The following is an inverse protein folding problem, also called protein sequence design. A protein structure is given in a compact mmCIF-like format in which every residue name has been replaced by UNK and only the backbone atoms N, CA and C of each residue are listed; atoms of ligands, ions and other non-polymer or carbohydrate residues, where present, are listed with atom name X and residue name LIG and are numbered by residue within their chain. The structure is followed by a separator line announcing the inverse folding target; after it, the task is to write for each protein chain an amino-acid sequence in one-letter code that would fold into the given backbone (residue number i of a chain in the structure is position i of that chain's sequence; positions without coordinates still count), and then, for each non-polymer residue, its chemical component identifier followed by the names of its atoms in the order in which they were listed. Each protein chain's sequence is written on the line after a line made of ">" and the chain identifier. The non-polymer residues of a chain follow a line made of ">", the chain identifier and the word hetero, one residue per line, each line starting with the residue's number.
data_IF_799398101652
#
_entry.id   IF_799398101652
#
_cell.length_a   1.000
_cell.length_b   1.000
_cell.length_c   1.000
_cell.angle_alpha   90.00
_cell.angle_beta   90.00
_cell.angle_gamma   90.00
#
_symmetry.space_group_name_H-M   'P 1'
#
loop_
_entity.id
_entity.type
_entity.pdbx_description
1 polymer ?
#
# COMPACT_ATOMS: atom_id res chain seq x y z
N UNK A 1 35.69 -8.89 -55.51
CA UNK A 1 35.72 -7.94 -54.68
C UNK A 1 36.08 -8.33 -53.34
N UNK A 2 37.31 -8.72 -52.66
CA UNK A 2 37.66 -7.32 -51.70
C UNK A 2 36.83 -7.56 -50.59
N UNK A 3 37.79 -7.40 -49.23
CA UNK A 3 38.48 -7.69 -48.32
C UNK A 3 38.93 -8.81 -47.48
N UNK A 4 39.73 -9.60 -47.81
CA UNK A 4 41.31 -9.37 -47.05
C UNK A 4 41.01 -9.33 -45.42
N UNK A 5 41.06 -10.48 -44.60
CA UNK A 5 40.98 -10.57 -43.35
C UNK A 5 43.09 -9.80 -43.27
N UNK A 6 42.74 -8.92 -41.99
CA UNK A 6 43.97 -8.57 -41.87
C UNK A 6 44.67 -8.88 -39.98
N UNK A 7 45.04 -9.80 -39.64
CA UNK A 7 45.94 -10.08 -38.45
C UNK A 7 46.82 -8.94 -38.59
N UNK A 8 46.38 -7.95 -37.05
CA UNK A 8 47.26 -6.49 -37.04
C UNK A 8 48.00 -7.36 -35.66
N UNK A 9 49.19 -7.61 -36.10
CA UNK A 9 49.88 -8.06 -34.61
C UNK A 9 49.78 -6.90 -34.12
N UNK A 10 49.58 -6.53 -32.33
CA UNK A 10 50.38 -5.31 -31.83
C UNK A 10 51.29 -5.71 -31.15
N UNK A 11 52.29 -5.07 -31.55
CA UNK A 11 53.88 -5.54 -30.75
C UNK A 11 52.88 -4.78 -29.33
N UNK A 12 54.27 -6.08 -28.43
CA UNK A 12 54.61 -5.58 -27.09
C UNK A 12 55.58 -4.36 -26.96
N UNK A 13 55.36 -3.32 -26.84
CA UNK A 13 56.56 -2.55 -26.33
C UNK A 13 55.96 -2.68 -24.79
N UNK A 14 57.79 -3.18 -24.15
CA UNK A 14 57.83 -3.61 -22.30
C UNK A 14 58.11 -2.39 -22.35
N UNK A 15 57.17 -1.65 -22.05
CA UNK A 15 57.77 -0.11 -20.74
C UNK A 15 58.17 -1.31 -19.37
N UNK A 16 59.03 -1.21 -19.25
CA UNK A 16 59.00 -1.38 -17.76
C UNK A 16 59.28 -0.10 -17.02
N UNK A 17 58.57 0.11 -16.35
CA UNK A 17 57.84 1.30 -15.30
C UNK A 17 57.66 0.70 -14.22
N UNK A 18 58.38 0.85 -13.16
CA UNK A 18 58.73 1.14 -12.11
C UNK A 18 57.34 0.11 -11.25
N UNK A 19 57.28 -0.99 -10.78
CA UNK A 19 55.89 -0.95 -8.95
C UNK A 19 56.10 0.01 -8.59
N UNK A 20 55.40 1.17 -8.35
CA UNK A 20 54.58 1.92 -7.48
C UNK A 20 53.20 1.27 -6.53
N UNK A 21 53.67 0.88 -5.87
CA UNK A 21 52.13 0.14 -5.02
C UNK A 21 51.83 1.54 -4.90
N UNK A 22 50.98 2.13 -5.74
CA UNK A 22 49.59 2.92 -5.80
C UNK A 22 48.34 1.64 -5.47
N UNK A 23 47.93 2.23 -4.58
CA UNK A 23 46.32 1.63 -4.76
C UNK A 23 45.57 1.94 -5.61
N UNK A 24 45.04 1.04 -6.72
CA UNK A 24 44.12 1.26 -7.47
C UNK A 24 42.91 2.11 -7.49
N UNK A 25 42.65 3.22 -7.93
CA UNK A 25 41.95 4.17 -7.84
C UNK A 25 40.68 3.58 -7.76
N UNK A 26 39.75 3.54 -6.79
CA UNK A 26 38.34 2.99 -7.05
C UNK A 26 37.44 3.33 -7.73
N UNK A 27 36.47 2.41 -8.38
CA UNK A 27 35.28 2.98 -9.31
C UNK A 27 34.56 4.39 -8.89
N UNK A 28 34.46 5.12 -9.45
CA UNK A 28 33.05 5.94 -8.68
C UNK A 28 31.79 5.33 -9.70
N UNK A 29 30.89 5.71 -8.85
CA UNK A 29 29.80 5.22 -8.89
C UNK A 29 28.52 6.29 -8.22
N UNK A 30 27.53 6.31 -9.19
CA UNK A 30 26.60 7.34 -8.92
C UNK A 30 25.42 6.62 -8.77
N UNK A 31 24.76 6.80 -7.68
CA UNK A 31 23.24 6.17 -7.66
C UNK A 31 21.96 7.24 -7.31
N UNK A 32 21.32 7.29 -8.37
CA UNK A 32 19.69 7.85 -8.13
C UNK A 32 19.02 7.09 -7.08
N UNK A 33 18.11 7.37 -5.69
CA UNK A 33 17.31 6.65 -5.41
C UNK A 33 16.15 7.72 -5.46
N UNK A 34 14.88 7.26 -5.67
CA UNK A 34 13.19 7.64 -5.44
C UNK A 34 12.49 6.99 -4.41
N UNK A 35 11.93 7.77 -3.66
CA UNK A 35 11.16 7.67 -2.42
C UNK A 35 9.74 8.67 -2.50
N UNK A 36 8.62 7.98 -2.93
CA UNK A 36 7.33 8.56 -2.08
C UNK A 36 7.57 9.67 -1.17
N UNK A 37 6.05 10.90 -1.06
CA UNK A 37 6.44 11.54 0.08
C UNK A 37 5.71 10.68 1.05
N UNK A 38 6.36 10.13 2.08
CA UNK A 38 5.64 9.12 2.86
C UNK A 38 6.17 9.22 4.55
N UNK A 39 6.06 9.76 5.51
CA UNK A 39 5.89 9.62 7.01
C UNK A 39 6.53 8.54 7.34
N UNK A 40 7.01 8.50 8.18
CA UNK A 40 7.88 7.02 8.85
C UNK A 40 8.08 7.25 10.17
N UNK A 41 8.13 6.15 11.27
CA UNK A 41 7.94 6.50 12.36
C UNK A 41 9.18 5.33 12.88
N UNK A 42 10.70 5.99 13.35
CA UNK A 42 11.37 4.58 13.13
C UNK A 42 11.68 4.41 15.14
N UNK A 43 11.35 3.62 16.18
CA UNK A 43 11.53 3.18 17.14
C UNK A 43 12.74 3.35 17.34
N UNK A 44 13.84 3.08 17.01
CA UNK A 44 15.31 3.30 17.54
C UNK A 44 16.10 4.38 17.03
N UNK A 45 15.59 5.33 16.63
CA UNK A 45 15.92 6.63 16.20
C UNK A 45 14.44 7.91 15.67
N UNK A 46 14.41 8.49 16.43
CA UNK A 46 12.87 9.39 16.50
C UNK A 46 13.61 10.89 15.11
N UNK A 47 14.95 10.90 14.82
CA UNK A 47 15.11 11.91 14.35
C UNK A 47 14.74 11.41 12.75
N UNK A 48 14.45 9.89 12.73
CA UNK A 48 13.87 9.57 10.91
C UNK A 48 12.31 9.44 11.10
N UNK A 49 11.57 10.81 10.38
CA UNK A 49 10.55 11.08 10.50
C UNK A 49 10.00 10.59 9.32
N UNK A 50 10.10 10.80 8.36
CA UNK A 50 9.81 10.21 6.46
C UNK A 50 10.58 9.22 5.84
N UNK A 51 10.32 8.85 4.92
CA UNK A 51 11.17 7.62 3.83
C UNK A 51 12.32 8.80 3.98
N UNK A 52 12.45 10.09 3.14
CA UNK A 52 13.77 10.63 2.49
C UNK A 52 14.44 10.75 3.91
N UNK A 53 13.87 10.74 5.00
CA UNK A 53 15.15 10.93 6.31
C UNK A 53 15.64 9.43 6.53
N UNK A 54 15.07 8.57 6.02
CA UNK A 54 15.39 7.25 6.32
C UNK A 54 16.11 6.78 5.27
N UNK A 55 16.33 6.63 3.80
CA UNK A 55 16.93 6.48 2.58
C UNK A 55 18.19 7.56 2.74
N UNK A 56 18.02 9.40 3.27
CA UNK A 56 19.54 9.59 3.41
C UNK A 56 19.98 9.04 4.55
N UNK A 57 19.52 8.69 5.66
CA UNK A 57 20.21 8.01 6.21
C UNK A 57 20.94 6.35 6.06
N UNK A 58 20.57 5.62 5.49
CA UNK A 58 20.72 4.53 5.04
C UNK A 58 21.52 4.62 4.14
N UNK A 59 21.65 5.84 3.20
CA UNK A 59 23.01 6.09 2.31
C UNK A 59 23.81 6.13 2.89
N UNK A 60 23.94 7.25 4.06
CA UNK A 60 25.22 7.64 4.43
C UNK A 60 26.08 6.41 4.91
N UNK A 61 25.04 5.49 5.86
CA UNK A 61 25.49 4.24 6.50
C UNK A 61 25.99 3.42 5.62
N UNK A 62 25.60 3.61 4.53
CA UNK A 62 26.18 2.28 3.26
C UNK A 62 27.59 2.98 3.08
N UNK A 63 27.58 3.78 2.13
CA UNK A 63 28.58 5.32 1.78
C UNK A 63 30.12 5.24 2.74
N UNK A 64 29.75 5.05 4.27
CA UNK A 64 30.55 5.05 5.24
C UNK A 64 31.28 3.82 5.45
N UNK A 65 30.67 2.41 4.77
CA UNK A 65 31.64 1.13 5.64
C UNK A 65 32.04 0.43 3.39
N UNK A 66 31.28 1.23 2.82
CA UNK A 66 31.42 0.36 1.13
C UNK A 66 32.71 0.94 1.03
N UNK A 67 34.04 -0.34 1.02
CA UNK A 67 34.94 -0.28 0.36
C UNK A 67 35.28 -0.48 -1.32
N UNK A 68 34.30 -1.19 -1.84
CA UNK A 68 34.46 -1.67 -3.33
C UNK A 68 34.76 -0.70 -4.53
N UNK A 69 33.87 0.61 -3.98
CA UNK A 69 33.60 1.82 -4.82
C UNK A 69 33.60 3.08 -3.57
N UNK A 70 33.48 4.23 -4.83
CA UNK A 70 33.71 5.32 -3.84
C UNK A 70 32.26 5.70 -4.89
N UNK A 71 31.17 5.53 -3.80
CA UNK A 71 29.33 5.88 -4.65
C UNK A 71 29.29 7.23 -3.95
N UNK A 72 28.28 7.80 -4.67
CA UNK A 72 27.49 8.68 -4.34
C UNK A 72 26.07 8.70 -4.14
N UNK A 73 25.08 9.04 -3.47
CA UNK A 73 23.58 8.38 -4.12
C UNK A 73 23.15 9.90 -3.85
N UNK A 74 22.19 9.91 -4.23
CA UNK A 74 21.22 11.17 -4.44
C UNK A 74 19.79 10.50 -4.62
N UNK A 75 19.07 11.08 -3.45
CA UNK A 75 17.76 10.80 -2.82
C UNK A 75 17.03 11.82 -3.50
N UNK A 76 15.72 11.65 -3.91
CA UNK A 76 14.92 12.09 -4.52
C UNK A 76 13.31 11.60 -3.81
N UNK A 77 13.04 13.10 -3.92
CA UNK A 77 11.27 12.61 -3.27
C UNK A 77 10.31 13.10 -4.44
N UNK A 78 9.49 12.48 -4.41
CA UNK A 78 8.29 12.53 -5.37
C UNK A 78 7.40 12.38 -4.58
N UNK A 79 5.56 13.09 -5.23
CA UNK A 79 4.36 13.43 -4.86
C UNK A 79 3.78 11.35 -5.46
N UNK A 80 3.00 11.45 -4.25
CA UNK A 80 2.51 9.98 -4.76
C UNK A 80 1.80 9.99 -6.10
N UNK A 81 1.27 11.52 -6.50
CA UNK A 81 0.18 11.20 -7.64
C UNK A 81 1.07 12.10 -8.85
N UNK A 82 2.45 11.92 -8.69
CA UNK A 82 3.13 12.54 -9.49
C UNK A 82 4.20 11.19 -10.33
N UNK A 83 4.11 10.06 -9.52
CA UNK A 83 4.36 8.64 -9.57
C UNK A 83 4.95 8.64 -10.82
N UNK A 84 4.41 8.12 -11.69
CA UNK A 84 4.24 8.17 -13.49
C UNK A 84 5.25 9.06 -14.27
N UNK A 85 5.48 10.75 -13.63
CA UNK A 85 6.14 11.38 -14.10
C UNK A 85 7.44 10.93 -13.61
N UNK A 86 8.14 11.05 -12.63
CA UNK A 86 8.65 10.68 -11.76
C UNK A 86 9.57 9.50 -11.94
N UNK A 87 8.88 8.67 -12.54
CA UNK A 87 9.10 7.56 -12.67
C UNK A 87 9.55 6.86 -14.13
N UNK A 88 8.11 6.62 -14.92
CA UNK A 88 7.78 6.48 -16.35
C UNK A 88 8.58 7.42 -17.27
N UNK A 89 8.22 8.48 -16.67
CA UNK A 89 8.90 9.51 -17.47
C UNK A 89 10.32 9.83 -17.77
N UNK A 90 10.94 9.43 -16.53
CA UNK A 90 12.32 9.71 -16.03
C UNK A 90 13.19 8.76 -16.94
N UNK A 91 12.64 7.24 -17.66
CA UNK A 91 13.27 6.49 -18.18
C UNK A 91 13.99 6.88 -19.33
N UNK A 92 14.80 5.94 -19.47
CA UNK A 92 16.17 6.70 -20.99
C UNK A 92 16.70 7.89 -20.79
N UNK A 93 16.59 9.08 -19.30
CA UNK A 93 17.39 9.51 -19.26
C UNK A 93 18.18 9.73 -17.91
N UNK A 94 18.81 11.07 -17.55
CA UNK A 94 20.04 10.70 -16.76
C UNK A 94 19.24 10.68 -15.36
N UNK A 95 17.70 10.80 -15.27
CA UNK A 95 17.54 11.25 -14.13
C UNK A 95 16.98 9.58 -13.83
N UNK A 96 16.45 8.73 -14.64
CA UNK A 96 16.41 7.15 -14.43
C UNK A 96 17.02 6.83 -12.97
N UNK A 97 15.51 6.14 -12.10
CA UNK A 97 16.04 5.45 -11.11
C UNK A 97 16.61 4.54 -11.04
N UNK A 98 17.96 4.34 -10.11
CA UNK A 98 18.55 2.99 -9.54
C UNK A 98 18.19 1.82 -8.71
N UNK A 99 17.55 2.86 -7.53
CA UNK A 99 16.88 2.35 -6.45
C UNK A 99 15.63 2.91 -6.01
N UNK A 100 13.99 1.39 -6.16
CA UNK A 100 13.38 2.40 -6.05
C UNK A 100 12.58 2.32 -4.26
N UNK A 101 12.39 3.10 -3.62
CA UNK A 101 11.67 2.59 -2.13
C UNK A 101 9.84 2.77 -2.55
N UNK A 102 9.85 2.21 -2.74
CA UNK A 102 8.00 1.75 -3.28
C UNK A 102 7.23 0.48 -2.95
N UNK A 103 5.66 0.94 -2.74
CA UNK A 103 5.38 -0.15 -2.09
C UNK A 103 4.30 -1.45 -3.35
N UNK A 104 4.07 -2.17 -2.65
CA UNK A 104 4.00 -3.45 -3.62
C UNK A 104 2.96 -3.21 -4.68
N UNK A 105 2.24 -2.22 -4.52
CA UNK A 105 0.94 -1.97 -5.32
C UNK A 105 1.52 -1.38 -6.43
N UNK A 106 2.43 0.03 -6.77
CA UNK A 106 3.23 0.29 -7.95
C UNK A 106 4.24 -0.51 -8.45
N UNK A 107 4.88 -1.16 -7.45
CA UNK A 107 6.16 -2.14 -8.46
C UNK A 107 5.81 -3.36 -9.04
N UNK A 108 4.33 -3.76 -8.95
CA UNK A 108 3.62 -5.02 -9.64
C UNK A 108 4.10 -4.30 -11.46
N UNK A 109 3.28 -3.51 -11.60
CA UNK A 109 3.28 -2.71 -12.97
C UNK A 109 4.89 -2.97 -13.59
N UNK A 110 5.44 -2.43 -12.97
CA UNK A 110 7.16 -2.46 -13.15
C UNK A 110 8.14 -3.81 -13.40
N UNK A 111 7.53 -4.46 -12.64
CA UNK A 111 7.98 -5.84 -12.43
C UNK A 111 7.35 -6.30 -13.88
N UNK A 112 6.05 -6.59 -13.91
CA UNK A 112 5.47 -6.78 -15.44
C UNK A 112 5.77 -6.41 -16.64
N UNK A 113 6.10 -5.18 -16.33
CA UNK A 113 6.76 -4.07 -17.72
C UNK A 113 8.36 -5.08 -18.37
N UNK A 114 8.93 -5.69 -16.80
CA UNK A 114 10.15 -5.80 -17.14
C UNK A 114 11.36 -4.34 -16.71
N UNK A 115 11.04 -3.91 -16.00
CA UNK A 115 11.59 -2.25 -15.47
C UNK A 115 12.29 -2.86 -14.37
N UNK A 116 12.12 -3.79 -13.86
CA UNK A 116 12.53 -4.14 -12.79
C UNK A 116 13.88 -5.63 -12.39
N UNK A 117 14.81 -5.38 -11.88
CA UNK A 117 15.79 -6.86 -11.77
C UNK A 117 15.32 -7.82 -10.52
N UNK A 118 15.54 -9.08 -10.83
CA UNK A 118 15.20 -9.72 -10.04
C UNK A 118 16.07 -9.82 -8.62
N UNK A 119 16.01 -9.66 -7.62
CA UNK A 119 17.78 -9.44 -6.06
C UNK A 119 17.86 -11.14 -5.85
N UNK A 120 17.19 -12.31 -6.24
CA UNK A 120 17.41 -13.49 -5.91
C UNK A 120 19.51 -13.74 -5.72
N UNK A 121 20.09 -13.06 -6.22
CA UNK A 121 21.55 -13.13 -6.39
C UNK A 121 22.43 -12.32 -4.77
N UNK A 122 21.30 -11.51 -4.29
CA UNK A 122 22.06 -10.20 -3.40
C UNK A 122 20.76 -11.39 -1.70
N UNK A 123 20.13 -12.10 -2.29
CA UNK A 123 19.39 -12.57 -0.89
C UNK A 123 19.91 -14.04 -0.02
N UNK A 124 20.31 -13.79 0.57
CA UNK A 124 20.92 -14.77 1.43
C UNK A 124 20.17 -15.47 2.47
N UNK A 125 20.38 -17.13 2.77
CA UNK A 125 19.56 -17.78 3.45
C UNK A 125 19.73 -17.15 4.78
N UNK A 126 20.50 -16.30 5.51
CA UNK A 126 19.74 -15.26 6.48
C UNK A 126 19.39 -14.59 6.04
N UNK A 127 19.16 -13.50 5.39
CA UNK A 127 18.17 -12.87 5.12
C UNK A 127 16.71 -13.49 4.53
N UNK A 128 17.20 -14.40 4.19
CA UNK A 128 15.63 -15.17 3.69
C UNK A 128 14.50 -15.62 5.07
N UNK A 129 15.81 -16.52 6.24
CA UNK A 129 15.12 -16.69 7.31
C UNK A 129 14.04 -15.54 8.17
N UNK A 130 15.37 -14.33 7.99
CA UNK A 130 14.44 -13.12 8.85
C UNK A 130 13.27 -12.44 8.88
N UNK A 131 12.80 -12.92 7.24
CA UNK A 131 11.45 -12.34 7.23
C UNK A 131 9.97 -13.35 6.72
N UNK A 132 9.31 -13.02 6.86
CA UNK A 132 8.61 -13.75 6.59
C UNK A 132 8.05 -14.17 5.38
N UNK A 133 7.35 -15.52 5.09
CA UNK A 133 6.68 -16.49 3.91
C UNK A 133 5.78 -15.48 3.12
N UNK A 134 5.20 -14.88 4.12
CA UNK A 134 3.93 -14.25 3.34
C UNK A 134 4.30 -12.61 2.71
N UNK A 135 5.28 -11.89 3.52
CA UNK A 135 6.12 -11.08 2.97
C UNK A 135 7.06 -10.95 1.42
N UNK A 136 7.65 -12.29 1.80
CA UNK A 136 8.46 -12.41 0.70
C UNK A 136 7.33 -13.34 -0.85
N UNK A 137 5.95 -13.51 -0.57
CA UNK A 137 5.14 -14.17 -1.81
C UNK A 137 4.72 -12.77 -2.01
N UNK A 138 4.72 -11.44 -1.49
CA UNK A 138 4.27 -10.40 -1.84
C UNK A 138 5.08 -9.68 -3.12
N UNK A 139 6.40 -10.47 -2.82
CA UNK A 139 7.89 -9.43 -3.05
C UNK A 139 8.00 -10.20 -4.51
N UNK A 140 7.15 -11.72 -4.60
CA UNK A 140 7.80 -12.25 -5.52
C UNK A 140 6.93 -12.74 -7.18
N UNK A 141 7.62 -12.90 -8.23
CA UNK A 141 6.28 -12.85 -9.23
C UNK A 141 7.03 -14.21 -10.28
N UNK A 142 6.30 -14.85 -10.42
CA UNK A 142 7.00 -16.01 -11.27
C UNK A 142 8.21 -17.10 -10.75
N UNK A 143 8.25 -17.26 -9.37
CA UNK A 143 9.69 -17.84 -8.81
C UNK A 143 10.62 -16.88 -8.58
N UNK A 144 10.74 -15.49 -9.02
CA UNK A 144 11.87 -14.31 -8.69
C UNK A 144 11.10 -13.62 -7.48
N UNK A 145 12.46 -12.89 -6.90
CA UNK A 145 12.35 -12.28 -6.06
C UNK A 145 12.52 -10.51 -6.27
N UNK A 146 11.95 -9.71 -6.67
CA UNK A 146 11.57 -8.53 -7.08
C UNK A 146 11.99 -7.00 -6.31
N UNK A 147 11.32 -7.60 -5.03
CA UNK A 147 11.73 -6.81 -3.78
C UNK A 147 12.13 -7.02 -2.62
N UNK A 148 12.57 -6.16 -2.01
CA UNK A 148 12.98 -6.31 -0.50
C UNK A 148 12.10 -6.06 0.76
N UNK A 149 11.49 -6.93 1.25
CA UNK A 149 10.44 -6.84 2.03
C UNK A 149 11.37 -5.34 3.32
N UNK A 150 10.61 -4.46 3.67
CA UNK A 150 11.30 -4.06 4.45
C UNK A 150 10.14 -3.44 5.50
N UNK A 151 8.90 -2.64 5.14
CA UNK A 151 7.94 -2.04 6.01
C UNK A 151 7.07 -2.74 5.30
N UNK A 152 5.82 -3.35 6.19
CA UNK A 152 4.64 -3.77 6.17
C UNK A 152 3.76 -3.19 6.99
N UNK A 153 2.51 -2.64 6.09
CA UNK A 153 1.19 -1.58 6.54
C UNK A 153 0.34 -2.42 6.32
N UNK A 154 0.29 -3.05 7.80
CA UNK A 154 -1.50 -3.81 7.79
C UNK A 154 -2.06 -2.95 8.23
N UNK A 155 -3.60 -2.87 7.46
CA UNK A 155 -4.88 -1.82 7.78
C UNK A 155 -6.09 -2.24 8.56
N UNK A 156 -5.91 -1.99 9.94
CA UNK A 156 -7.17 -2.27 10.48
C UNK A 156 -7.92 -1.32 10.69
N UNK A 157 -9.05 -0.92 11.63
CA UNK A 157 -9.60 0.43 12.29
C UNK A 157 -9.38 0.67 13.68
N UNK A 158 -9.19 2.11 13.73
CA UNK A 158 -9.81 2.78 15.00
C UNK A 158 -10.60 3.20 15.41
N UNK A 159 -11.44 2.99 17.03
CA UNK A 159 -12.25 3.92 17.38
C UNK A 159 -12.31 5.17 18.50
N UNK A 160 -12.89 6.04 18.70
CA UNK A 160 -12.69 6.69 19.31
C UNK A 160 -13.86 6.26 21.23
N UNK A 161 -12.80 6.36 22.15
CA UNK A 161 -13.16 5.52 23.12
C UNK A 161 -14.22 6.68 23.95
N UNK A 162 -14.04 7.99 23.84
CA UNK A 162 -14.85 8.47 24.49
C UNK A 162 -16.12 8.78 23.60
N UNK A 163 -15.78 8.70 22.26
CA UNK A 163 -17.88 8.83 22.01
C UNK A 163 -18.29 7.46 21.81
N UNK A 164 -17.87 6.58 21.98
CA UNK A 164 -18.49 5.32 22.16
C UNK A 164 -19.12 5.12 23.73
N UNK A 165 -17.81 5.54 24.91
CA UNK A 165 -18.82 6.15 26.46
C UNK A 165 -19.81 7.19 25.91
N UNK A 166 -19.67 8.29 25.55
CA UNK A 166 -21.16 9.51 25.25
C UNK A 166 -21.73 8.60 24.76
N UNK A 167 -21.71 7.67 23.79
CA UNK A 167 -23.17 7.49 23.31
C UNK A 167 -23.78 6.34 23.90
N UNK A 168 -22.92 5.81 24.99
CA UNK A 168 -23.49 4.50 25.91
C UNK A 168 -22.64 2.85 24.99
N UNK A 169 -22.06 2.76 24.86
CA UNK A 169 -21.82 1.91 23.75
C UNK A 169 -20.18 1.07 24.94
N UNK A 170 -20.13 1.44 26.04
CA UNK A 170 -19.15 0.75 26.99
C UNK A 170 -18.81 -0.76 26.85
N UNK A 171 -20.14 -1.78 26.52
CA UNK A 171 -19.92 -2.99 26.19
C UNK A 171 -19.26 -3.34 24.86
N UNK A 172 -18.85 -2.27 24.16
CA UNK A 172 -17.80 -2.59 22.95
C UNK A 172 -16.39 -2.04 23.78
N UNK A 173 -15.89 -1.81 24.82
CA UNK A 173 -14.89 -1.12 25.10
C UNK A 173 -13.91 -2.56 25.78
N UNK A 174 -12.96 -2.67 25.38
CA UNK A 174 -12.15 -4.08 25.95
C UNK A 174 -11.83 -3.14 27.19
N UNK A 175 -10.90 -4.01 28.73
CA UNK A 175 -10.53 -3.59 29.72
C UNK A 175 -9.26 -3.69 29.51
N UNK A 176 -8.17 -4.33 28.40
CA UNK A 176 -7.27 -4.47 27.95
C UNK A 176 -7.19 -4.16 26.25
N UNK A 177 -5.75 -3.72 25.90
CA UNK A 177 -5.65 -3.19 24.43
C UNK A 177 -5.77 -4.53 23.45
N UNK A 178 -7.18 -4.80 22.99
CA UNK A 178 -6.78 -5.92 22.11
C UNK A 178 -8.15 -5.42 20.81
N UNK A 179 -7.40 -5.73 19.75
CA UNK A 179 -8.30 -5.83 18.26
C UNK A 179 -9.07 -6.54 18.36
N UNK A 180 -10.62 -5.69 18.66
CA UNK A 180 -11.81 -6.60 18.67
C UNK A 180 -12.55 -6.84 17.03
N UNK A 181 -13.57 -8.05 17.16
CA UNK A 181 -13.92 -8.27 15.99
C UNK A 181 -15.48 -8.66 16.00
N UNK A 182 -15.92 -7.33 15.71
CA UNK A 182 -17.45 -7.24 15.95
C UNK A 182 -18.34 -7.73 14.79
N UNK A 183 -19.14 -8.34 15.37
CA UNK A 183 -20.20 -9.18 13.62
C UNK A 183 -20.67 -7.98 13.24
N UNK A 184 -21.12 -8.54 12.45
CA UNK A 184 -21.70 -7.73 11.42
C UNK A 184 -23.05 -6.90 12.07
N UNK A 185 -23.85 -7.59 12.87
CA UNK A 185 -25.30 -7.12 13.52
C UNK A 185 -24.35 -6.44 14.75
N UNK A 186 -23.49 -6.26 15.40
CA UNK A 186 -23.12 -5.31 16.56
C UNK A 186 -22.11 -4.53 15.47
N UNK A 187 -21.75 -4.24 14.41
CA UNK A 187 -21.58 -2.69 13.86
C UNK A 187 -22.67 -2.49 13.38
N UNK A 188 -23.70 -3.56 12.55
CA UNK A 188 -25.04 -1.63 12.64
C UNK A 188 -25.36 -1.73 13.77
N UNK A 189 -25.60 -2.22 15.14
CA UNK A 189 -26.10 -1.67 16.59
C UNK A 189 -24.91 -0.35 16.56
N UNK A 190 -24.03 -0.37 16.49
CA UNK A 190 -22.90 0.48 17.13
C UNK A 190 -22.90 1.73 16.37
N UNK A 191 -22.78 1.51 14.64
CA UNK A 191 -22.79 2.57 13.59
C UNK A 191 -24.68 3.46 13.82
N UNK A 192 -25.46 2.56 14.43
CA UNK A 192 -26.84 3.01 14.14
C UNK A 192 -26.89 4.16 15.41
N UNK A 193 -26.40 3.37 16.82
CA UNK A 193 -25.77 4.56 18.04
C UNK A 193 -25.29 5.48 17.60
N UNK A 194 -23.89 5.47 16.93
CA UNK A 194 -23.60 6.29 17.02
C UNK A 194 -23.98 7.76 16.11
N UNK A 195 -24.86 7.10 14.97
CA UNK A 195 -25.67 7.61 14.29
C UNK A 195 -27.42 8.72 14.89
N UNK A 196 -26.91 7.57 15.89
CA UNK A 196 -28.49 8.50 16.74
C UNK A 196 -28.10 9.32 17.48
N UNK A 197 -27.11 9.49 18.52
CA UNK A 197 -26.31 9.83 19.60
C UNK A 197 -25.24 10.67 19.77
N UNK A 198 -24.46 10.98 18.26
CA UNK A 198 -23.02 11.76 18.37
C UNK A 198 -23.56 13.02 18.52
N UNK A 199 -22.56 13.81 18.94
CA UNK A 199 -23.15 15.25 19.08
C UNK A 199 -22.70 15.83 17.23
N UNK A 200 -23.27 16.66 17.16
CA UNK A 200 -23.58 17.26 16.33
C UNK A 200 -22.55 18.03 15.53
N UNK A 201 -22.31 17.95 13.96
CA UNK A 201 -21.25 17.76 13.65
C UNK A 201 -19.92 16.50 13.84
N UNK A 202 -20.01 15.57 14.31
CA UNK A 202 -19.12 14.41 14.41
C UNK A 202 -19.99 13.22 13.61
N UNK A 203 -19.41 11.95 13.25
CA UNK A 203 -19.63 11.22 12.47
C UNK A 203 -19.58 9.65 12.93
N UNK A 204 -20.22 8.97 12.55
CA UNK A 204 -19.99 7.40 13.31
C UNK A 204 -18.40 6.69 12.41
N UNK A 205 -18.70 6.73 10.80
CA UNK A 205 -17.13 5.98 10.48
C UNK A 205 -16.82 6.73 9.36
N UNK A 206 -15.85 6.71 8.73
CA UNK A 206 -15.22 7.02 7.50
C UNK A 206 -15.83 6.24 6.59
N UNK A 207 -15.58 7.12 5.60
CA UNK A 207 -16.41 7.06 4.23
C UNK A 207 -15.90 8.21 3.10
N UNK A 208 -15.33 7.82 1.83
CA UNK A 208 -14.80 8.14 0.99
C UNK A 208 -15.12 7.56 -0.33
N UNK A 209 -15.05 8.89 -1.47
CA UNK A 209 -15.21 7.90 -2.54
C UNK A 209 -15.06 9.01 -3.89
N UNK A 210 -14.38 10.03 -3.92
CA UNK A 210 -13.91 10.87 -4.82
C UNK A 210 -12.94 10.58 -6.14
N UNK A 211 -11.65 9.34 -5.29
CA UNK A 211 -10.57 9.26 -5.86
C UNK A 211 -9.94 8.08 -5.88
N UNK A 212 -8.93 7.43 -6.61
CA UNK A 212 -8.77 6.01 -6.83
C UNK A 212 -8.01 5.36 -5.21
N UNK A 213 -7.60 6.37 -3.97
CA UNK A 213 -7.67 5.45 -2.89
C UNK A 213 -8.91 5.10 -1.61
N UNK A 214 -9.76 4.70 -2.55
CA UNK A 214 -10.54 3.78 -1.84
C UNK A 214 -10.69 2.35 -1.75
N UNK A 215 -10.38 1.78 -3.11
CA UNK A 215 -10.04 -0.10 -3.47
C UNK A 215 -10.19 -0.40 -2.30
N UNK A 216 -9.08 -0.25 -1.70
CA UNK A 216 -8.40 -1.43 -0.81
C UNK A 216 -9.49 -1.85 0.26
N UNK A 217 -10.16 -0.50 1.49
CA UNK A 217 -10.80 -0.52 2.15
C UNK A 217 -12.12 -0.77 2.05
N UNK A 218 -12.81 -0.44 0.73
CA UNK A 218 -13.90 -0.11 0.48
C UNK A 218 -14.12 -1.51 -0.55
N UNK A 219 -12.93 -2.38 -1.04
CA UNK A 219 -12.51 -4.34 -0.70
C UNK A 219 -12.86 -4.69 0.36
N UNK A 220 -12.27 -4.41 1.13
CA UNK A 220 -13.06 -4.60 2.43
C UNK A 220 -13.50 -5.06 3.11
N UNK A 221 -14.44 -4.02 3.10
CA UNK A 221 -15.62 -3.99 3.41
C UNK A 221 -17.05 -4.73 2.53
N UNK A 222 -16.94 -5.19 1.13
CA UNK A 222 -17.23 -5.88 0.33
C UNK A 222 -17.26 -7.64 0.67
N UNK A 223 -15.88 -7.76 1.11
CA UNK A 223 -15.35 -9.12 1.57
C UNK A 223 -16.28 -9.19 3.10
N UNK A 224 -16.27 -8.63 3.63
CA UNK A 224 -17.07 -8.67 5.11
C UNK A 224 -18.27 -9.47 4.79
N UNK A 225 -18.94 -9.55 3.82
CA UNK A 225 -20.12 -10.59 3.70
C UNK A 225 -19.87 -11.89 2.50
N UNK A 226 -18.39 -12.09 2.76
CA UNK A 226 -17.92 -13.57 2.55
C UNK A 226 -17.50 -13.38 1.14
N UNK A 227 -17.92 -12.14 0.18
CA UNK A 227 -17.47 -12.44 -1.13
C UNK A 227 -15.98 -12.58 -1.16
N UNK A 228 -15.34 -13.54 -2.64
CA UNK A 228 -14.04 -13.57 -2.82
C UNK A 228 -13.28 -12.78 -3.53
N UNK A 229 -14.09 -11.64 -4.05
CA UNK A 229 -13.85 -10.59 -4.47
C UNK A 229 -13.20 -11.37 -6.14
N UNK A 230 -12.52 -12.04 -5.93
CA UNK A 230 -12.13 -12.91 -7.00
C UNK A 230 -12.78 -14.48 -7.09
N UNK A 231 -12.96 -15.02 -8.79
CA UNK A 231 -13.13 -15.79 -8.90
C UNK A 231 -11.91 -17.13 -8.87
N UNK A 232 -12.31 -18.93 -9.58
CA UNK A 232 -11.03 -19.24 -9.54
C UNK A 232 -9.88 -19.18 -10.44
N UNK A 233 -10.35 -18.08 -11.50
CA UNK A 233 -9.59 -18.08 -12.65
C UNK A 233 -8.55 -16.53 -12.78
N UNK A 234 -9.00 -16.21 -11.33
CA UNK A 234 -8.36 -15.01 -11.34
C UNK A 234 -8.74 -13.51 -11.39
N UNK A 235 -10.35 -13.70 -12.53
CA UNK A 235 -11.40 -12.26 -12.80
C UNK A 235 -11.60 -11.88 -11.42
N UNK A 236 -12.52 -10.89 -11.46
CA UNK A 236 -13.26 -10.28 -10.52
C UNK A 236 -14.78 -10.79 -10.36
N UNK A 237 -15.08 -10.89 -9.18
CA UNK A 237 -16.69 -11.86 -9.16
C UNK A 237 -17.38 -10.24 -7.95
N UNK A 238 -17.96 -9.47 -8.99
CA UNK A 238 -18.26 -8.51 -8.05
C UNK A 238 -19.84 -8.73 -7.59
N UNK A 239 -20.52 -9.68 -9.15
CA UNK A 239 -21.30 -10.22 -9.19
C UNK A 239 -22.07 -11.30 -8.10
N UNK A 240 -21.55 -11.80 -7.55
CA UNK A 240 -21.91 -12.70 -6.69
C UNK A 240 -23.01 -12.00 -5.36
N UNK A 241 -23.63 -12.89 -4.67
CA UNK A 241 -24.35 -12.29 -3.88
C UNK A 241 -23.90 -11.72 -2.81
N UNK A 242 -22.79 -12.54 -1.92
CA UNK A 242 -22.19 -11.87 -1.19
C UNK A 242 -21.85 -10.57 -1.57
N UNK A 243 -21.03 -10.07 -2.45
CA UNK A 243 -20.32 -8.47 -3.12
C UNK A 243 -21.77 -7.64 -3.33
N UNK A 244 -22.77 -8.13 -3.58
CA UNK A 244 -23.76 -7.50 -3.82
C UNK A 244 -24.66 -7.32 -2.68
N UNK A 245 -24.83 -7.79 -1.68
CA UNK A 245 -24.81 -7.28 0.24
C UNK A 245 -23.83 -6.49 0.70
N UNK A 246 -22.60 -6.35 0.28
CA UNK A 246 -21.66 -5.76 0.64
C UNK A 246 -21.75 -4.21 0.42
N UNK A 247 -22.18 -4.10 -1.14
CA UNK A 247 -22.59 -2.74 -1.91
C UNK A 247 -23.75 -2.44 -1.22
N UNK A 248 -24.96 -3.50 -1.32
CA UNK A 248 -26.16 -2.42 -0.20
C UNK A 248 -26.28 -2.12 1.29
N UNK A 249 -25.03 -2.81 1.83
CA UNK A 249 -24.53 -2.46 3.27
C UNK A 249 -24.02 -0.85 3.55
N UNK A 250 -23.32 -0.90 2.11
CA UNK A 250 -22.11 0.61 2.02
C UNK A 250 -23.05 0.89 1.52
N UNK A 251 -24.20 1.11 1.03
CA UNK A 251 -25.18 2.44 0.47
C UNK A 251 -26.06 2.53 1.41
N UNK A 252 -27.09 1.47 2.12
CA UNK A 252 -27.42 1.84 3.18
C UNK A 252 -26.93 2.38 4.28
N UNK A 253 -25.66 2.53 4.71
CA UNK A 253 -24.71 3.64 5.54
C UNK A 253 -24.98 4.50 5.29
N UNK A 254 -25.01 5.25 4.05
CA UNK A 254 -25.09 6.50 3.56
C UNK A 254 -26.68 7.11 4.19
N UNK A 255 -28.15 6.19 3.83
CA UNK A 255 -29.17 6.77 4.33
C UNK A 255 -29.08 6.79 5.57
N UNK A 256 -28.03 5.70 6.38
CA UNK A 256 -28.72 5.83 8.01
C UNK A 256 -27.54 6.56 8.54
N UNK A 257 -26.96 7.85 7.69
CA UNK A 257 -26.14 8.48 8.59
C UNK A 257 -24.69 8.10 8.99
N UNK A 258 -24.34 6.96 8.69
CA UNK A 258 -23.11 6.25 9.25
C UNK A 258 -22.02 6.90 9.23
N UNK A 259 -21.61 7.36 7.93
CA UNK A 259 -20.73 8.78 7.47
C UNK A 259 -20.80 10.21 7.24
N UNK A 260 -20.02 11.13 6.89
CA UNK A 260 -19.66 12.39 6.93
C UNK A 260 -21.37 12.58 5.85
N UNK A 261 -21.76 13.35 5.60
CA UNK A 261 -22.37 14.05 4.56
C UNK A 261 -21.72 14.40 2.91
N UNK A 262 -22.14 13.64 2.03
CA UNK A 262 -21.65 13.40 0.99
C UNK A 262 -20.39 12.66 0.66
N UNK A 263 -20.38 11.75 0.76
CA UNK A 263 -18.83 10.74 1.12
C UNK A 263 -18.65 10.38 -0.44
N UNK A 264 -19.43 10.61 -1.27
CA UNK A 264 -18.69 10.43 -2.78
C UNK A 264 -17.89 11.41 -3.13
N UNK A 265 -18.00 12.68 -2.62
CA UNK A 265 -16.81 14.11 -2.52
C UNK A 265 -15.82 14.13 -1.21
N UNK A 266 -15.74 13.11 -0.36
CA UNK A 266 -15.08 13.06 0.75
C UNK A 266 -13.50 12.04 0.14
N UNK A 267 -12.00 13.00 0.10
CA UNK A 267 -11.01 12.52 0.53
C UNK A 267 -10.47 11.55 1.89
N UNK A 268 -9.98 10.49 2.08
CA UNK A 268 -8.89 10.06 2.76
C UNK A 268 -8.52 10.87 3.91
N UNK A 269 -7.50 11.99 3.29
CA UNK A 269 -7.03 13.12 4.39
C UNK A 269 -8.65 14.18 5.02
N UNK A 270 -9.29 14.32 4.38
CA UNK A 270 -10.50 14.96 5.24
C UNK A 270 -11.10 14.10 6.05
N UNK A 271 -11.07 13.01 5.58
CA UNK A 271 -11.49 11.86 7.44
C UNK A 271 -10.38 11.95 8.42
N UNK A 272 -9.00 11.55 7.89
CA UNK A 272 -8.07 11.93 9.12
C UNK A 272 -8.05 13.19 9.46
N UNK A 273 -8.46 14.25 8.93
CA UNK A 273 -8.79 15.79 9.76
C UNK A 273 -10.00 15.65 10.90
N UNK A 274 -10.87 14.74 10.39
CA UNK A 274 -11.96 14.91 11.34
C UNK A 274 -11.86 13.88 12.46
N UNK A 275 -11.08 12.76 12.14
CA UNK A 275 -10.64 12.00 13.33
C UNK A 275 -9.05 12.61 14.21
N UNK A 276 -8.62 13.44 13.85
CA UNK A 276 -7.46 14.00 14.90
C UNK A 276 -8.62 14.97 15.54
N UNK A 277 -9.61 15.74 14.96
CA UNK A 277 -10.36 16.43 15.65
C UNK A 277 -11.33 16.01 16.82
N UNK A 278 -11.14 14.47 16.80
CA UNK A 278 -12.16 13.99 17.38
C UNK A 278 -13.46 13.84 17.38
N UNK A 279 -13.67 14.05 15.67
CA UNK A 279 -15.11 14.35 15.41
C UNK A 279 -15.58 13.36 14.19
N UNK A 280 -15.05 12.29 14.35
CA UNK A 280 -15.16 10.67 13.54
C UNK A 280 -15.20 9.69 15.04
N UNK A 281 -16.03 8.54 14.96
CA UNK A 281 -16.32 7.62 15.74
C UNK A 281 -15.07 6.44 15.08
N UNK A 282 -14.87 6.20 13.81
CA UNK A 282 -14.25 5.05 13.54
C UNK A 282 -13.34 5.35 12.37
N UNK A 283 -12.12 5.31 12.22
CA UNK A 283 -10.82 5.04 11.53
C UNK A 283 -10.39 4.69 10.59
N UNK A 284 -9.36 4.51 9.60
CA UNK A 284 -8.46 3.71 9.38
C UNK A 284 -7.02 4.17 10.39
N UNK A 285 -6.73 2.65 10.66
CA UNK A 285 -5.35 2.53 10.87
C UNK A 285 -4.44 1.80 10.83
N UNK A 286 -3.53 1.89 10.87
CA UNK A 286 -1.96 1.28 10.55
C UNK A 286 -1.14 1.10 11.48
N UNK A 287 -0.19 -0.07 11.58
CA UNK A 287 1.28 0.24 12.50
C UNK A 287 1.90 1.77 12.20
N UNK A 288 2.13 2.20 11.36
CA UNK A 288 2.51 3.57 10.52
C UNK A 288 2.03 4.57 11.88
N UNK A 289 0.94 4.74 11.64
CA UNK A 289 0.00 5.75 12.61
C UNK A 289 0.04 5.89 13.89
N UNK A 290 0.60 4.68 14.64
CA UNK A 290 0.50 4.51 16.37
C UNK A 290 1.05 6.04 17.12
N UNK A 291 2.17 6.29 16.91
CA UNK A 291 2.66 7.92 17.21
C UNK A 291 1.87 8.93 16.69
N UNK A 292 0.94 8.74 16.13
CA UNK A 292 0.16 10.17 15.61
C UNK A 292 -0.82 10.55 16.08
N UNK A 293 -1.17 9.62 17.15
CA UNK A 293 -2.05 10.47 18.70
C UNK A 293 -1.38 10.36 19.86
N UNK A 294 -1.61 11.25 20.22
CA UNK A 294 -0.72 10.90 21.81
C UNK A 294 -2.30 9.93 22.82
N UNK A 295 -1.82 9.75 23.59
CA UNK A 295 -2.65 8.65 24.78
C UNK A 295 -3.17 7.67 24.21
N UNK A 296 -2.70 7.19 23.03
CA UNK A 296 -3.84 6.16 21.94
C UNK A 296 -4.18 4.94 22.64
N UNK A 297 -2.94 4.52 23.69
CA UNK A 297 -4.03 3.16 24.49
C UNK A 297 -4.66 3.57 25.45
N UNK A 298 -5.18 4.69 25.79
CA UNK A 298 -6.17 5.12 26.95
C UNK A 298 -7.61 5.74 26.12
N UNK A 299 -6.91 6.55 25.14
CA UNK A 299 -8.40 7.38 24.33
C UNK A 299 -9.07 6.32 22.88
N UNK A 300 -8.17 5.13 22.61
CA UNK A 300 -8.99 4.87 21.59
C UNK A 300 -8.89 3.19 21.69
N UNK A 301 -9.33 2.84 20.92
CA UNK A 301 -9.45 0.98 20.63
C UNK A 301 -9.04 0.58 18.89
N UNK A 302 -9.31 -0.64 19.56
CA UNK A 302 -8.75 -1.37 17.65
C UNK A 302 -10.03 -1.95 17.52
N UNK A 303 -10.31 -2.10 16.11
CA UNK A 303 -10.64 -3.46 15.92
C UNK A 303 -10.85 -3.59 14.30
N UNK A 304 -11.31 -4.90 13.44
CA UNK A 304 -10.88 -5.08 12.51
C UNK A 304 -11.70 -5.08 11.64
N UNK A 305 -11.72 -4.44 9.67
CA UNK A 305 -12.97 -4.31 9.39
C UNK A 305 -13.81 -5.58 9.32
N UNK A 306 -14.90 -5.20 9.32
CA UNK A 306 -16.26 -5.72 9.32
C UNK A 306 -15.77 -7.69 8.79
N UNK A 307 -16.11 -8.43 9.18
CA UNK A 307 -16.39 -9.92 8.94
C UNK A 307 -15.50 -11.08 9.83
N UNK A 308 -15.50 -12.27 9.59
CA UNK A 308 -15.58 -13.61 10.02
C UNK A 308 -13.46 -13.59 10.97
N UNK A 309 -12.50 -12.50 11.16
CA UNK A 309 -11.44 -12.68 11.23
C UNK A 309 -11.81 -13.08 13.12
N UNK A 310 -10.58 -13.58 13.81
CA UNK A 310 -10.82 -14.29 15.05
C UNK A 310 -10.18 -12.92 15.67
N UNK A 311 -10.69 -12.96 17.05
CA UNK A 311 -9.93 -11.47 18.12
C UNK A 311 -8.27 -11.46 17.98
N UNK A 312 -7.54 -10.75 18.06
CA UNK A 312 -6.18 -10.76 17.59
C UNK A 312 -5.76 -9.52 19.02
N UNK A 313 -5.10 -9.84 19.77
CA UNK A 313 -3.63 -9.69 20.52
C UNK A 313 -2.91 -8.93 20.30
N UNK A 314 -2.97 -7.60 20.37
CA UNK A 314 -1.70 -7.08 20.17
C UNK A 314 -0.52 -7.29 18.77
N UNK A 315 0.55 -5.92 18.91
CA UNK A 315 0.97 -6.08 18.07
C UNK A 315 1.90 -7.54 16.92
N UNK A 316 2.50 -8.53 18.35
CA UNK A 316 2.75 -9.58 17.93
C UNK A 316 1.41 -10.60 17.42
N UNK A 317 0.44 -10.80 17.72
CA UNK A 317 -1.04 -11.33 16.92
C UNK A 317 -0.93 -10.34 15.70
N UNK A 318 -1.17 -9.47 15.55
CA UNK A 318 -1.24 -8.20 14.36
C UNK A 318 -0.34 -9.11 13.63
N UNK A 319 0.87 -9.05 13.87
CA UNK A 319 2.24 -9.23 12.96
C UNK A 319 1.68 -10.98 12.58
N UNK A 320 1.57 -12.36 13.31
CA UNK A 320 1.23 -13.67 13.28
C UNK A 320 -0.37 -13.30 12.04
N UNK A 321 -1.05 -12.19 12.29
CA UNK A 321 -2.34 -12.31 11.25
C UNK A 321 -2.00 -11.68 9.74
N UNK A 322 -0.65 -11.96 9.68
CA UNK A 322 -0.26 -11.39 8.00
C UNK A 322 -0.60 -12.34 7.18
N UNK A 323 -0.93 -13.97 7.65
CA UNK A 323 -1.28 -15.01 7.28
C UNK A 323 -2.96 -14.54 6.27
N UNK A 324 -3.85 -13.74 6.68
CA UNK A 324 -4.97 -13.67 6.52
C UNK A 324 -5.23 -12.00 5.74
N UNK A 325 -4.09 -11.60 5.37
CA UNK A 325 -4.27 -10.70 4.54
C UNK A 325 -4.62 -10.89 3.35
N UNK A 326 -5.46 -10.09 2.80
CA UNK A 326 -5.86 -10.48 1.57
C UNK A 326 -4.97 -9.85 0.31
N UNK A 327 -4.11 -10.07 -0.28
CA UNK A 327 -3.67 -9.26 -1.65
C UNK A 327 -4.82 -9.40 -2.54
N UNK A 328 -5.44 -8.31 -2.86
CA UNK A 328 -6.44 -7.36 -3.65
C UNK A 328 -5.79 -7.10 -5.19
N UNK A 329 -4.56 -7.11 -5.28
CA UNK A 329 -4.19 -7.08 -7.01
C UNK A 329 -4.25 -8.63 -7.21
N UNK A 330 -4.40 -9.24 -7.06
CA UNK A 330 -4.04 -10.97 -7.38
C UNK A 330 -3.26 -10.73 -8.42
N UNK A 331 -1.51 -10.41 -7.91
CA UNK A 331 -0.64 -10.16 -9.19
C UNK A 331 -0.94 -9.65 -10.59
N UNK A 332 -2.10 -8.38 -10.47
CA UNK A 332 -2.45 -7.67 -11.43
C UNK A 332 -1.52 -6.87 -11.54
N UNK A 333 -0.97 -6.58 -13.08
CA UNK A 333 -0.14 -5.58 -13.84
C UNK A 333 -0.64 -4.25 -14.13
N UNK A 334 -2.00 -4.37 -13.90
CA UNK A 334 -2.87 -2.66 -14.36
C UNK A 334 -3.57 -2.44 -12.78
N UNK A 335 -3.40 -2.51 -11.99
CA UNK A 335 -3.64 -2.24 -10.91
C UNK A 335 -3.41 -0.56 -10.45
N UNK A 336 -2.42 -0.22 -10.57
CA UNK A 336 -2.26 1.17 -10.75
C UNK A 336 -1.36 2.12 -11.48
N UNK A 337 -1.31 3.63 -11.70
CA UNK A 337 -0.59 3.90 -12.68
C UNK A 337 -0.86 4.55 -14.39
N UNK A 338 -2.11 3.96 -14.69
CA UNK A 338 -2.68 3.96 -15.80
C UNK A 338 -4.27 4.91 -15.65
N UNK A 339 -4.91 5.69 -16.48
CA UNK A 339 -5.95 5.92 -16.62
C UNK A 339 -7.20 4.79 -16.74
N UNK A 340 -7.01 3.48 -17.04
CA UNK A 340 -7.34 2.22 -16.97
C UNK A 340 -7.29 1.06 -16.17
N UNK A 341 -6.54 1.78 -15.55
CA UNK A 341 -5.97 0.96 -13.83
C UNK A 341 -7.53 0.29 -13.04
N UNK A 342 -7.10 -0.98 -12.69
CA UNK A 342 -8.35 -1.05 -11.52
C UNK A 342 -9.11 -0.22 -10.84
N UNK A 343 -7.89 0.92 -10.01
CA UNK A 343 -8.30 1.99 -9.07
C UNK A 343 -8.82 2.96 -9.97
N UNK A 344 -8.69 2.75 -10.94
CA UNK A 344 -8.98 3.91 -11.79
C UNK A 344 -10.34 3.77 -12.55
N UNK A 345 -10.50 2.71 -12.35
CA UNK A 345 -12.09 2.53 -12.81
C UNK A 345 -12.75 1.79 -12.02
N UNK A 346 -12.19 1.55 -10.72
CA UNK A 346 -13.13 1.01 -9.62
C UNK A 346 -13.62 2.18 -8.75
N UNK A 347 -12.92 3.43 -8.44
CA UNK A 347 -13.70 4.55 -7.62
C UNK A 347 -14.25 4.91 -8.44
N UNK A 348 -15.04 5.63 -9.67
CA UNK A 348 -16.06 6.32 -10.07
C UNK A 348 -17.44 5.18 -10.13
N UNK A 349 -17.23 3.73 -9.87
CA UNK A 349 -18.49 3.23 -9.81
C UNK A 349 -19.18 3.32 -8.17
N UNK A 350 -18.31 3.13 -7.00
CA UNK A 350 -18.48 3.73 -5.60
C UNK A 350 -18.99 4.73 -5.85
N UNK A 351 -18.45 5.88 -6.38
CA UNK A 351 -18.76 7.93 -6.31
C UNK A 351 -19.96 7.20 -7.04
N UNK A 352 -20.91 6.65 -7.83
CA UNK A 352 -21.97 6.58 -8.24
C UNK A 352 -22.73 5.93 -6.89
N UNK A 353 -22.26 4.96 -7.13
CA UNK A 353 -22.93 3.69 -5.50
C UNK A 353 -23.34 4.54 -4.53
N UNK A 354 -22.30 5.70 -3.75
CA UNK A 354 -22.90 6.82 -2.26
C UNK A 354 -23.29 7.71 -2.93
N UNK A 355 -23.46 8.00 -3.88
CA UNK A 355 -24.50 8.96 -4.60
C UNK A 355 -26.23 8.58 -4.65
N UNK A 356 -26.17 7.03 -4.82
CA UNK A 356 -27.40 6.69 -4.88
C UNK A 356 -27.59 6.60 -6.46
N UNK A 357 -26.92 6.90 -7.57
CA UNK A 357 -26.95 7.28 -9.23
C UNK A 357 -27.23 5.45 -9.05
N UNK A 358 -26.82 4.77 -8.91
CA UNK A 358 -27.07 2.88 -9.24
C UNK A 358 -27.24 2.51 -7.90
N UNK A 359 -27.83 1.17 -8.39
CA UNK A 359 -28.21 0.42 -7.36
C UNK A 359 -27.34 -0.23 -6.88
N UNK A 360 -27.43 -1.00 -5.98
CA UNK A 360 -26.28 -2.04 -5.91
C UNK A 360 -25.44 -3.03 -6.71
N UNK A 361 -26.62 -3.70 -7.04
CA UNK A 361 -26.14 -4.52 -8.22
C UNK A 361 -26.41 -3.87 -9.67
N UNK A 362 -26.52 -3.20 -9.92
CA UNK A 362 -26.21 -2.09 -11.13
C UNK A 362 -24.24 -1.66 -11.12
N UNK A 363 -23.95 -1.67 -9.59
CA UNK A 363 -22.93 -1.07 -9.33
C UNK A 363 -21.74 -2.52 -9.35
N UNK A 364 -22.47 -3.44 -9.37
CA UNK A 364 -22.16 -4.21 -9.02
C UNK A 364 -21.64 -4.96 -10.51
N UNK A 365 -22.38 -4.72 -11.27
CA UNK A 365 -22.37 -5.23 -13.18
C UNK A 365 -21.32 -4.27 -13.59
N UNK A 366 -21.13 -2.54 -13.06
CA UNK A 366 -20.33 -1.98 -13.73
C UNK A 366 -19.12 -2.07 -13.26
N UNK A 367 -18.50 -2.51 -11.68
CA UNK A 367 -17.40 -3.07 -10.69
C UNK A 367 -16.54 -4.28 -11.39
N UNK A 368 -17.90 -5.45 -12.13
CA UNK A 368 -17.47 -6.90 -12.90
C UNK A 368 -17.07 -6.25 -14.10
N UNK A 369 -17.75 -5.48 -14.78
CA UNK A 369 -17.02 -5.47 -16.39
C UNK A 369 -16.09 -4.24 -16.76
N UNK A 370 -15.80 -2.94 -15.60
CA UNK A 370 -14.69 -2.66 -15.55
C UNK A 370 -13.12 -2.85 -15.11
N UNK A 371 -13.61 -3.50 -14.57
CA UNK A 371 -12.40 -4.24 -13.21
C UNK A 371 -12.02 -4.94 -14.15
N UNK A 372 -12.40 -5.73 -14.74
CA UNK A 372 -11.97 -6.95 -15.86
C UNK A 372 -11.53 -6.61 -16.92
N UNK A 373 -11.98 -5.52 -17.29
CA UNK A 373 -11.62 -5.18 -18.38
C UNK A 373 -9.69 -4.36 -18.05
N UNK A 374 -9.96 -3.86 -16.80
CA UNK A 374 -8.76 -3.55 -16.47
C UNK A 374 -7.63 -4.23 -16.11
N UNK A 375 -7.67 -5.35 -15.63
CA UNK A 375 -7.07 -6.54 -15.58
C UNK A 375 -6.39 -7.40 -17.34
N UNK A 376 -7.17 -7.43 -17.81
CA UNK A 376 -6.98 -7.84 -19.13
C UNK A 376 -6.15 -7.09 -20.44
N UNK A 377 -5.91 -5.87 -19.86
CA UNK A 377 -5.28 -4.92 -20.29
C UNK A 377 -3.73 -5.53 -20.56
N UNK A 378 -3.21 -6.12 -21.97
CA UNK A 378 -1.79 -6.04 -22.30
C UNK A 378 -1.14 -5.06 -22.15
N UNK A 379 -0.05 -4.79 -21.27
CA UNK A 379 0.96 -4.38 -21.13
C UNK A 379 1.95 -4.47 -22.41
N UNK A 380 1.82 -3.48 -23.16
CA UNK A 380 2.09 -3.52 -24.97
C UNK A 380 3.66 -2.84 -24.46
N UNK A 381 4.76 -3.76 -23.68
CA UNK A 381 6.16 -3.64 -24.67
C UNK A 381 7.08 -4.50 -24.86
N UNK A 382 6.55 -5.65 -25.48
CA UNK A 382 7.04 -7.15 -25.87
C UNK A 382 6.24 -7.10 -27.12
N UNK A 383 6.94 -6.44 -28.34
CA UNK A 383 7.37 -6.90 -30.20
C UNK A 383 8.66 -6.75 -30.09
#
# INVERSE_FOLDING_TARGET
>A
MKRKVGTYLMAFAVAAGLCGCGAKAKPEVSLIVKVPTMGMNCVSNSNIVSCQDFMNYAAEKFVAVYEAADVSMRIEVFDYVDENEAILGAYGTEDAVDILYEGYFNMAAYISEGHVVPLDDIITDEIRGDISESAWAQSMKNGKTYMMPYLSMQNILIYNRRLFMECGLERFLPDELEIQNWTIEEWEIILDTLAEKLPDGSYPMMMYGVNNQGDTHIMSLIRAFGSGIFDEDGNFDFESEEAVRGLEWIQGGVRRGWYPPHPENIELADNQQLFENGLLGIYLFNNANFMLYDDIETDYGYVNFPGNAGQIMMLAEFSANEVNVVDFMNNSPNWQGSENSVRNVFWPNIHKLLMGKTTPKECAADLNRDCNAAIHVKTSFHE
#
